data_IF_622373835207
#
_entry.id   IF_622373835207
#
_cell.length_a   1.000
_cell.length_b   1.000
_cell.length_c   1.000
_cell.angle_alpha   90.00
_cell.angle_beta   90.00
_cell.angle_gamma   90.00
#
_symmetry.space_group_name_H-M   'P 1'
#
loop_
_entity.id
_entity.type
_entity.pdbx_description
1 polymer ?
#
# COMPACT_ATOMS: atom_id res chain seq x y z
N UNK A 1 2.54 -0.68 -23.17
CA UNK A 1 1.64 -1.29 -22.16
C UNK A 1 2.19 -0.55 -21.05
N UNK A 2 0.90 0.58 -20.52
CA UNK A 2 0.73 1.27 -19.69
C UNK A 2 -0.10 0.83 -18.84
N UNK A 3 -0.98 0.05 -19.03
CA UNK A 3 -1.91 -0.61 -18.14
C UNK A 3 -2.03 -0.78 -16.82
N UNK A 4 -0.89 -1.61 -16.22
CA UNK A 4 -0.39 -1.98 -15.08
C UNK A 4 -0.12 -0.45 -13.87
N UNK A 5 0.85 0.28 -14.94
CA UNK A 5 0.95 1.68 -13.99
C UNK A 5 -0.24 2.61 -13.83
N UNK A 6 -1.53 2.69 -14.58
CA UNK A 6 -2.46 3.28 -14.50
C UNK A 6 -3.20 2.58 -13.60
N UNK A 7 -3.35 1.03 -13.75
CA UNK A 7 -4.27 0.37 -12.31
C UNK A 7 -3.19 0.93 -10.92
N UNK A 8 -2.15 0.97 -10.83
CA UNK A 8 -1.74 1.24 -9.74
C UNK A 8 -2.16 2.70 -8.95
N UNK A 9 -2.08 4.07 -10.00
CA UNK A 9 -2.72 4.53 -9.56
C UNK A 9 -3.94 5.22 -9.43
N UNK A 10 -4.89 4.46 -10.06
CA UNK A 10 -6.36 4.62 -9.73
C UNK A 10 -6.46 3.71 -8.32
N UNK A 11 -5.67 2.65 -8.43
CA UNK A 11 -5.64 1.70 -6.90
C UNK A 11 -5.34 2.79 -5.38
N UNK A 12 -4.24 3.21 -6.17
CA UNK A 12 -4.08 4.44 -4.85
C UNK A 12 -4.49 5.02 -4.25
N UNK A 13 -5.25 5.88 -5.64
CA UNK A 13 -5.88 7.02 -5.18
C UNK A 13 -7.08 6.47 -4.59
N UNK A 14 -8.04 5.23 -5.14
CA UNK A 14 -8.99 5.19 -4.11
C UNK A 14 -8.93 4.57 -2.83
N UNK A 15 -7.58 4.01 -2.66
CA UNK A 15 -7.32 3.98 -1.13
C UNK A 15 -6.63 4.67 -0.43
N UNK A 16 -6.48 6.13 -0.95
CA UNK A 16 -6.20 7.25 -0.41
C UNK A 16 -7.28 7.91 0.29
N UNK A 17 -8.28 8.01 -0.69
CA UNK A 17 -9.05 8.54 -0.73
C UNK A 17 -11.15 8.62 -0.27
N UNK A 18 -10.71 6.73 -0.27
CA UNK A 18 -11.95 6.18 0.52
C UNK A 18 -12.38 6.62 1.93
N UNK A 19 -11.41 6.45 3.05
CA UNK A 19 -11.95 7.17 4.30
C UNK A 19 -12.96 8.54 4.38
N UNK A 20 -12.45 8.91 3.21
CA UNK A 20 -12.94 10.65 3.22
C UNK A 20 -13.83 10.60 2.34
N UNK A 21 -14.49 10.24 1.79
CA UNK A 21 -15.75 10.46 0.51
C UNK A 21 -16.46 9.00 0.52
N UNK A 22 -16.09 7.47 1.44
CA UNK A 22 -17.35 6.37 1.27
C UNK A 22 -18.10 6.56 2.74
N UNK A 23 -19.09 6.67 2.75
CA UNK A 23 -19.98 6.42 3.76
C UNK A 23 -20.28 4.98 4.77
N UNK A 24 -19.86 5.23 5.95
CA UNK A 24 -19.66 4.01 6.52
C UNK A 24 -20.49 2.56 5.75
N UNK A 25 -20.01 1.75 5.74
CA UNK A 25 -20.72 0.19 5.53
C UNK A 25 -19.09 -0.43 5.81
N UNK A 26 -19.88 -1.68 6.24
CA UNK A 26 -19.30 -2.89 7.23
C UNK A 26 -18.45 -3.57 6.59
N UNK A 27 -19.02 -3.95 5.14
CA UNK A 27 -18.61 -4.78 4.47
C UNK A 27 -17.59 -4.25 3.79
N UNK A 28 -17.67 -3.16 3.38
CA UNK A 28 -16.75 -2.37 2.56
C UNK A 28 -15.66 -1.69 3.50
N UNK A 29 -15.98 -1.36 4.44
CA UNK A 29 -14.65 -0.52 5.32
C UNK A 29 -14.09 -1.98 5.59
N UNK A 30 -13.73 -3.26 6.06
CA UNK A 30 -13.54 -4.58 6.14
C UNK A 30 -12.95 -4.80 4.91
N UNK A 31 -13.40 -4.84 3.68
CA UNK A 31 -12.82 -4.73 2.28
C UNK A 31 -11.66 -4.20 2.03
N UNK A 32 -11.86 -3.03 2.73
CA UNK A 32 -10.80 -1.49 2.77
C UNK A 32 -9.30 -2.15 2.90
N UNK A 33 -9.81 -2.33 4.70
CA UNK A 33 -8.86 -2.37 5.32
C UNK A 33 -8.21 -4.27 4.68
N UNK A 34 -8.99 -5.15 4.25
CA UNK A 34 -8.21 -6.38 3.96
C UNK A 34 -7.74 -6.30 2.54
N UNK A 35 -7.65 -5.25 2.02
CA UNK A 35 -7.25 -4.98 0.61
C UNK A 35 -5.96 -4.18 0.55
N UNK A 36 -5.79 -3.47 1.78
CA UNK A 36 -4.63 -2.14 2.17
C UNK A 36 -3.78 -3.94 2.45
N UNK A 37 -3.80 -4.46 3.27
CA UNK A 37 -2.89 -5.05 4.21
C UNK A 37 -2.52 -6.37 3.30
N UNK A 38 -3.70 -6.47 2.30
CA UNK A 38 -3.00 -7.82 1.99
C UNK A 38 -2.73 -7.53 0.44
N UNK A 39 -2.36 -6.36 0.27
CA UNK A 39 -1.67 -5.63 -0.88
C UNK A 39 -0.02 -5.12 -0.42
N UNK A 40 -0.45 -4.41 0.71
CA UNK A 40 1.21 -4.67 1.59
C UNK A 40 1.36 -5.80 2.17
N UNK A 41 1.32 -7.04 2.39
CA UNK A 41 1.75 -8.09 2.08
C UNK A 41 2.14 -9.00 0.62
N UNK A 42 1.03 -8.75 -0.27
CA UNK A 42 1.76 -9.23 -1.33
C UNK A 42 3.10 -8.41 -1.52
N UNK A 43 3.52 -7.45 -1.56
CA UNK A 43 4.75 -6.76 -1.93
C UNK A 43 5.75 -7.33 -0.96
N UNK A 44 5.64 -7.33 0.31
CA UNK A 44 6.28 -7.96 1.03
C UNK A 44 7.11 -8.99 0.64
N UNK A 45 6.28 -9.63 0.05
CA UNK A 45 6.69 -11.45 -0.93
C UNK A 45 7.50 -10.86 -2.33
N UNK A 46 7.36 -10.00 -2.51
CA UNK A 46 7.84 -9.30 -3.75
C UNK A 46 8.90 -8.26 -3.46
N UNK A 47 9.67 -8.06 -2.17
CA UNK A 47 10.61 -7.70 -1.70
C UNK A 47 10.12 -6.02 -2.12
N UNK A 48 8.74 -5.48 -2.41
CA UNK A 48 8.69 -4.40 -2.18
C UNK A 48 7.60 -3.59 -3.69
N UNK A 49 8.18 -4.68 -4.74
CA UNK A 49 7.38 -4.66 -5.81
C UNK A 49 5.92 -5.14 -5.95
N UNK A 50 5.33 -4.36 -6.73
CA UNK A 50 4.12 -5.29 -7.22
C UNK A 50 4.07 -6.45 -7.80
N UNK A 51 3.16 -7.39 -7.32
CA UNK A 51 3.41 -8.79 -7.99
C UNK A 51 3.06 -8.53 -9.23
N UNK A 52 2.08 -7.98 -10.14
CA UNK A 52 1.59 -7.54 -11.56
C UNK A 52 2.86 -6.96 -12.21
N UNK A 53 3.46 -6.38 -11.57
CA UNK A 53 4.95 -5.69 -12.18
C UNK A 53 6.21 -6.80 -12.34
N UNK A 54 6.07 -7.66 -10.76
CA UNK A 54 7.08 -8.26 -11.27
C UNK A 54 6.54 -9.56 -12.18
N UNK A 55 5.56 -10.07 -12.36
CA UNK A 55 5.29 -11.16 -13.34
C UNK A 55 5.36 -10.67 -15.01
N UNK A 56 4.97 -9.28 -14.75
CA UNK A 56 5.21 -8.87 -15.91
C UNK A 56 6.53 -8.57 -16.93
N UNK A 57 7.62 -8.31 -15.97
CA UNK A 57 8.92 -7.87 -16.09
C UNK A 57 9.65 -9.17 -16.39
N UNK A 58 8.90 -10.53 -15.36
CA UNK A 58 9.51 -11.91 -15.50
C UNK A 58 9.44 -12.24 -16.78
N UNK A 59 8.10 -12.13 -16.99
CA UNK A 59 7.32 -12.90 -18.57
C UNK A 59 8.51 -12.53 -19.67
N UNK A 60 8.95 -10.79 -19.57
CA UNK A 60 9.71 -9.87 -20.67
C UNK A 60 11.01 -10.95 -20.48
N UNK A 61 11.89 -11.04 -19.31
CA UNK A 61 13.10 -11.48 -18.87
C UNK A 61 12.87 -12.18 -18.25
N UNK A 62 13.07 -13.59 -18.30
CA UNK A 62 12.88 -14.61 -17.14
C UNK A 62 14.43 -14.49 -16.24
N UNK A 63 15.15 -14.22 -16.37
CA UNK A 63 16.22 -13.66 -15.47
C UNK A 63 16.24 -12.53 -14.73
N UNK A 64 15.12 -11.56 -14.38
CA UNK A 64 14.69 -10.72 -13.50
C UNK A 64 14.56 -11.05 -12.16
N UNK A 65 15.19 -10.15 -11.13
CA UNK A 65 14.53 -10.60 -10.24
C UNK A 65 13.89 -9.20 -8.86
N UNK A 66 13.29 -9.21 -8.39
CA UNK A 66 12.67 -8.63 -7.44
C UNK A 66 13.80 -7.45 -6.82
N UNK A 67 13.54 -6.31 -7.00
CA UNK A 67 14.55 -5.14 -6.57
C UNK A 67 15.73 -4.80 -8.19
N UNK A 68 15.65 -5.37 -8.97
CA UNK A 68 16.54 -4.81 -9.80
C UNK A 68 15.62 -3.27 -10.67
N UNK A 69 15.47 -2.83 -9.75
CA UNK A 69 14.90 -1.08 -10.02
C UNK A 69 16.35 -0.40 -10.50
N UNK A 70 16.20 -0.78 -11.89
CA UNK A 70 16.60 0.76 -12.25
C UNK A 70 15.56 1.53 -13.12
N UNK A 71 14.09 1.02 -12.78
CA UNK A 71 12.81 1.77 -13.45
C UNK A 71 12.28 3.05 -13.00
N UNK A 72 13.47 3.92 -12.67
CA UNK A 72 12.29 5.26 -12.91
C UNK A 72 11.57 5.65 -14.24
N UNK A 73 10.51 4.46 -14.21
CA UNK A 73 10.15 4.49 -15.44
C UNK A 73 8.56 4.05 -15.86
N UNK A 74 7.68 3.58 -14.57
CA UNK A 74 6.46 3.50 -13.77
C UNK A 74 5.73 4.64 -14.14
N UNK A 75 6.40 5.63 -13.49
CA UNK A 75 5.52 6.80 -13.59
C UNK A 75 6.09 7.70 -14.73
N UNK A 76 7.02 7.79 -15.16
CA UNK A 76 7.26 8.09 -16.74
C UNK A 76 6.32 8.01 -18.02
N UNK A 77 5.71 6.34 -17.72
CA UNK A 77 4.49 6.25 -18.78
C UNK A 77 3.55 6.45 -18.52
N UNK A 78 3.20 7.11 -17.16
CA UNK A 78 1.92 7.86 -16.73
C UNK A 78 1.81 8.73 -16.80
N UNK A 79 2.95 9.79 -16.93
CA UNK A 79 2.75 11.44 -16.68
C UNK A 79 3.98 12.17 -17.72
N UNK A 80 4.46 10.94 -18.71
CA UNK A 80 5.87 11.96 -19.34
C UNK A 80 7.03 12.07 -18.23
N UNK A 81 8.35 12.05 -18.62
CA UNK A 81 9.44 12.48 -18.11
C UNK A 81 9.81 13.76 -17.46
N UNK A 82 9.25 14.69 -18.16
CA UNK A 82 9.19 16.04 -17.39
C UNK A 82 8.72 15.92 -15.79
N UNK A 83 7.35 15.73 -15.72
CA UNK A 83 6.62 15.48 -14.53
C UNK A 83 7.30 14.68 -13.58
N UNK A 84 8.24 13.49 -14.44
CA UNK A 84 8.66 12.15 -13.47
C UNK A 84 9.75 12.94 -12.53
N UNK A 85 10.51 14.01 -13.03
CA UNK A 85 11.73 14.28 -12.62
C UNK A 85 11.12 15.31 -11.78
N UNK A 86 10.00 16.12 -11.83
CA UNK A 86 9.48 16.65 -11.21
C UNK A 86 9.37 15.46 -9.80
N UNK A 87 8.55 14.78 -9.96
CA UNK A 87 8.20 13.91 -9.10
C UNK A 87 9.16 13.54 -8.04
N UNK A 88 10.02 12.92 -9.05
CA UNK A 88 11.34 12.47 -8.29
C UNK A 88 12.32 13.29 -7.30
N UNK A 89 12.15 15.08 -7.25
CA UNK A 89 12.72 16.20 -7.14
C UNK A 89 11.77 16.34 -5.58
N UNK A 90 10.67 16.18 -5.62
CA UNK A 90 9.67 15.98 -4.51
C UNK A 90 9.46 14.65 -3.87
N UNK A 91 9.81 13.88 -4.08
CA UNK A 91 9.73 12.38 -3.66
C UNK A 91 8.99 12.27 -2.26
N UNK A 92 10.36 12.65 -1.50
CA UNK A 92 10.32 12.78 0.35
C UNK A 92 8.92 13.14 0.83
N UNK A 93 8.52 14.63 -0.07
CA UNK A 93 7.38 15.66 0.71
C UNK A 93 6.40 14.48 0.06
N UNK A 94 6.30 14.41 -1.04
CA UNK A 94 5.18 13.16 -1.80
C UNK A 94 4.81 11.84 -0.82
N UNK A 95 5.68 11.47 -0.67
CA UNK A 95 5.50 10.19 0.44
C UNK A 95 5.37 10.77 1.76
N UNK A 96 5.82 11.55 2.25
CA UNK A 96 5.09 12.22 3.54
C UNK A 96 3.54 12.58 3.35
N UNK A 97 3.46 13.29 2.53
CA UNK A 97 2.73 14.06 2.53
C UNK A 97 0.85 12.12 2.63
N UNK A 98 1.33 11.99 1.69
CA UNK A 98 0.80 10.90 1.39
C UNK A 98 0.09 9.75 2.28
N UNK A 99 1.38 9.51 2.99
CA UNK A 99 1.84 8.87 4.61
C UNK A 99 0.45 9.11 5.39
N UNK A 100 0.83 10.74 5.38
CA UNK A 100 -0.33 11.44 6.56
C UNK A 100 -2.02 11.12 5.61
N UNK A 101 -2.09 11.58 4.62
CA UNK A 101 -3.05 10.98 3.98
C UNK A 101 -4.00 9.77 4.08
N UNK A 102 -2.90 9.11 3.88
CA UNK A 102 -3.34 7.31 3.83
C UNK A 102 -3.56 7.07 5.63
N UNK A 103 -2.96 7.37 6.71
CA UNK A 103 -2.96 6.89 7.76
C UNK A 103 -4.03 7.85 8.47
N UNK A 104 -4.87 9.23 8.04
CA UNK A 104 -6.25 9.71 8.29
C UNK A 104 -6.81 8.60 7.78
N UNK A 105 -7.00 7.94 6.45
CA UNK A 105 -8.26 7.28 5.63
C UNK A 105 -8.35 6.38 6.78
N UNK A 106 -6.95 5.45 7.04
CA UNK A 106 -7.22 4.43 8.01
C UNK A 106 -7.76 4.62 8.89
N UNK A 107 -7.11 5.67 9.79
CA UNK A 107 -7.79 5.96 10.89
C UNK A 107 -9.70 6.28 11.12
N UNK A 108 -9.83 6.71 10.28
CA UNK A 108 -11.35 7.59 9.67
C UNK A 108 -12.43 5.89 9.43
N UNK A 109 -11.79 4.47 8.85
CA UNK A 109 -12.44 3.59 8.85
C UNK A 109 -12.81 3.10 9.85
N UNK A 110 -11.53 2.35 10.60
CA UNK A 110 -10.85 1.92 11.77
C UNK A 110 -11.84 2.81 12.91
N UNK A 111 -12.39 3.84 12.94
CA UNK A 111 -12.83 4.77 14.13
C UNK A 111 -14.69 4.23 13.64
N UNK A 112 -15.26 3.95 12.37
CA UNK A 112 -16.41 3.77 12.21
C UNK A 112 -16.80 2.40 12.43
N UNK A 113 -15.60 1.46 12.35
CA UNK A 113 -15.37 -0.16 12.97
C UNK A 113 -15.83 0.00 14.20
N UNK A 114 -15.19 0.68 14.93
CA UNK A 114 -14.98 0.64 16.42
C UNK A 114 -13.73 0.36 17.20
N UNK A 115 -12.82 0.03 16.15
CA UNK A 115 -11.36 -0.60 16.72
C UNK A 115 -11.19 -0.09 17.97
N UNK A 116 -10.71 -0.85 18.82
CA UNK A 116 -10.17 -0.27 19.84
C UNK A 116 -8.49 0.99 19.65
N UNK A 117 -8.61 1.87 20.40
CA UNK A 117 -7.54 3.48 20.11
C UNK A 117 -6.52 2.94 19.49
N UNK A 118 -6.42 2.06 20.63
CA UNK A 118 -4.52 1.27 20.43
C UNK A 118 -4.16 0.45 19.46
N UNK A 119 -5.31 -0.24 19.00
CA UNK A 119 -5.14 -0.92 17.71
C UNK A 119 -5.41 0.07 16.65
N UNK A 120 -5.62 1.26 16.47
CA UNK A 120 -5.76 2.10 15.72
C UNK A 120 -4.00 2.88 15.51
N UNK A 121 -4.04 3.00 16.32
CA UNK A 121 -2.62 3.71 16.90
C UNK A 121 -1.24 2.36 16.58
N UNK A 122 -1.58 1.07 16.57
CA UNK A 122 -0.20 0.27 16.39
C UNK A 122 -0.74 -0.31 14.82
N UNK A 123 -1.76 0.11 13.79
CA UNK A 123 -2.44 -0.25 12.91
C UNK A 123 -1.37 0.60 11.75
N UNK A 124 -2.18 2.56 12.14
CA UNK A 124 -1.24 3.40 11.46
C UNK A 124 0.49 3.01 11.78
N UNK A 125 1.14 2.72 12.90
CA UNK A 125 2.53 2.39 13.29
C UNK A 125 3.08 1.61 12.12
N UNK A 126 2.71 0.92 12.22
CA UNK A 126 2.70 -0.71 11.60
C UNK A 126 2.96 0.19 10.10
N UNK A 127 1.98 1.05 9.14
CA UNK A 127 1.93 1.11 8.06
C UNK A 127 3.05 2.38 7.72
N UNK A 128 3.65 3.18 9.09
CA UNK A 128 4.70 4.26 8.79
C UNK A 128 5.69 3.53 8.74
N UNK A 129 5.87 2.77 9.37
CA UNK A 129 7.59 1.67 9.52
C UNK A 129 7.52 1.08 8.70
N UNK A 130 6.28 0.55 7.99
CA UNK A 130 6.37 -0.26 6.40
C UNK A 130 6.79 0.75 5.36
N UNK A 131 6.11 2.06 5.09
CA UNK A 131 6.41 2.65 4.29
C UNK A 131 7.79 3.29 4.24
N UNK A 132 8.29 3.55 5.70
CA UNK A 132 9.77 4.05 5.86
C UNK A 132 10.56 2.55 5.37
N UNK A 133 10.10 1.46 5.56
CA UNK A 133 11.43 0.16 5.37
C UNK A 133 11.46 0.37 3.74
N UNK A 134 10.33 0.38 3.13
CA UNK A 134 10.28 0.71 1.33
C UNK A 134 11.64 1.42 1.05
N UNK A 135 10.76 2.81 1.48
CA UNK A 135 11.67 4.18 1.22
C UNK A 135 13.19 3.96 1.54
N UNK A 136 13.47 3.07 2.45
CA UNK A 136 15.24 3.01 2.56
C UNK A 136 15.40 1.87 1.85
N UNK A 137 15.41 0.97 1.31
CA UNK A 137 14.98 0.11 0.18
C UNK A 137 15.74 -1.44 1.50
N UNK A 138 15.33 -1.15 2.86
CA UNK A 138 15.71 -2.40 3.51
C UNK A 138 15.20 -3.45 3.21
N UNK A 139 15.94 -4.22 3.40
CA UNK A 139 15.32 -6.06 3.23
C UNK A 139 14.19 -6.06 4.04
N UNK A 140 12.90 -6.49 3.21
CA UNK A 140 11.89 -7.16 4.18
C UNK A 140 12.05 -8.27 4.77
N UNK A 141 12.43 -8.00 6.13
CA UNK A 141 12.33 -9.50 7.37
C UNK A 141 10.87 -9.98 7.47
N UNK A 142 11.21 -11.49 7.63
CA UNK A 142 9.71 -12.18 7.86
C UNK A 142 8.97 -11.62 8.89
N UNK A 143 10.14 -10.57 10.03
CA UNK A 143 8.89 -10.30 10.59
C UNK A 143 7.75 -9.39 10.28
N UNK A 144 8.20 -8.17 9.29
CA UNK A 144 6.59 -7.31 8.69
C UNK A 144 5.88 -8.77 7.87
N UNK A 145 5.94 -9.80 7.68
CA UNK A 145 5.09 -10.63 7.31
C UNK A 145 4.35 -11.16 7.89
N UNK A 146 5.11 -11.35 9.30
CA UNK A 146 3.97 -12.19 10.47
C UNK A 146 2.80 -10.80 11.42
N UNK A 147 3.52 -9.61 11.18
CA UNK A 147 2.80 -8.56 11.59
C UNK A 147 1.64 -8.27 10.50
N UNK A 148 1.77 -8.22 9.41
CA UNK A 148 0.77 -7.92 8.31
C UNK A 148 -0.23 -8.88 7.85
N UNK A 149 -0.05 -10.31 8.60
CA UNK A 149 -0.66 -11.65 8.37
C UNK A 149 -1.45 -11.49 9.92
N UNK A 150 -0.98 -11.19 10.76
CA UNK A 150 -1.73 -10.44 12.20
C UNK A 150 -2.63 -9.74 12.02
N UNK A 151 -2.34 -8.67 11.40
CA UNK A 151 -3.30 -7.65 10.70
C UNK A 151 -4.48 -8.43 10.07
N UNK A 152 -4.00 -9.19 9.35
CA UNK A 152 -5.46 -9.68 8.29
C UNK A 152 -6.23 -10.55 9.47
N UNK A 153 -5.69 -11.42 9.99
CA UNK A 153 -6.63 -12.01 11.42
C UNK A 153 -7.48 -11.12 11.83
N UNK A 154 -7.13 -9.84 12.62
CA UNK A 154 -7.49 -9.70 13.55
C UNK A 154 -8.42 -8.43 12.31
N UNK A 155 -8.12 -7.93 11.74
CA UNK A 155 -9.20 -7.68 10.77
C UNK A 155 -10.53 -8.30 10.54
N UNK A 156 -10.03 -9.66 9.92
CA UNK A 156 -11.26 -10.24 10.02
C UNK A 156 -12.36 -11.12 11.26
N UNK A 157 -11.57 -11.08 12.06
CA UNK A 157 -12.33 -11.43 13.54
C UNK A 157 -12.96 -10.37 13.82
N UNK A 158 -12.59 -8.99 13.33
CA UNK A 158 -13.30 -7.71 13.85
C UNK A 158 -14.45 -7.76 13.07
N UNK A 159 -14.45 -8.18 11.47
CA UNK A 159 -15.37 -8.81 10.78
C UNK A 159 -16.50 -9.57 11.40
N UNK A 160 -16.09 -10.71 11.80
CA UNK A 160 -16.88 -11.70 12.20
C UNK A 160 -17.77 -11.35 13.22
N UNK A 161 -17.13 -10.03 14.19
CA UNK A 161 -18.09 -9.85 15.35
C UNK A 161 -18.76 -8.57 15.09
N UNK A 162 -19.19 -8.02 13.91
CA UNK A 162 -20.07 -6.72 13.32
C UNK A 162 -21.18 -7.43 12.92
N UNK A 163 -21.21 -8.75 12.10
CA UNK A 163 -22.03 -9.51 12.08
C UNK A 163 -23.23 -9.53 13.58
#
# INVERSE_FOLDING_TARGET
>A
MEIIPVLHLLLTVYIVIYGFVSPKNTFFDFFYLFLLYGTALSWTFYDGECPLTYYHKKSIDPSYKSRDTKLSGDLASVFGKDIESLINKHYKIICFVGYIIYSTSIYLVARRQHFPILAIFLLVLTTGSYCVTILNNMKFHSFYMIILIGWLIYIFSMYLKSK
#
